data_IF_779971641042
#
_entry.id   IF_779971641042
#
_cell.length_a   1.000
_cell.length_b   1.000
_cell.length_c   1.000
_cell.angle_alpha   90.00
_cell.angle_beta   90.00
_cell.angle_gamma   90.00
#
_symmetry.space_group_name_H-M   'P 1'
#
loop_
_entity.id
_entity.type
_entity.pdbx_description
1 polymer ?
#
# COMPACT_ATOMS: atom_id res chain seq x y z
N UNK A 1 27.12 19.69 -0.93
CA UNK A 1 26.60 18.03 -1.32
C UNK A 1 25.64 17.60 0.04
N UNK A 2 24.31 17.96 -0.34
CA UNK A 2 23.12 17.34 0.56
C UNK A 2 21.98 16.46 0.58
N UNK A 3 22.30 15.56 1.07
CA UNK A 3 21.17 14.48 1.12
C UNK A 3 20.08 13.72 -0.41
N UNK A 4 20.93 12.97 -1.49
CA UNK A 4 20.23 13.24 -2.51
C UNK A 4 19.82 11.35 -2.11
N UNK A 5 19.15 11.17 -0.99
CA UNK A 5 19.78 9.37 -0.69
C UNK A 5 18.65 9.05 0.44
N UNK A 6 17.43 9.57 0.51
CA UNK A 6 16.28 9.33 1.67
C UNK A 6 14.99 8.77 0.88
N UNK A 7 14.54 9.39 -0.19
CA UNK A 7 13.03 9.13 -0.87
C UNK A 7 12.78 8.00 -1.06
N UNK A 8 12.77 6.64 -0.41
CA UNK A 8 12.36 5.29 -1.01
C UNK A 8 11.23 5.06 -1.47
N UNK A 9 10.53 6.14 -1.62
CA UNK A 9 9.24 6.71 -2.23
C UNK A 9 9.27 6.97 -3.62
N UNK A 10 9.03 6.28 -4.80
CA UNK A 10 9.04 6.57 -5.89
C UNK A 10 7.51 7.51 -6.57
N UNK A 11 6.73 7.56 -5.28
CA UNK A 11 5.22 7.95 -5.83
C UNK A 11 4.84 8.19 -4.41
N UNK A 12 4.05 9.49 -4.81
CA UNK A 12 3.59 10.60 -3.61
C UNK A 12 2.21 9.67 -3.01
N UNK A 13 1.53 9.00 -4.40
CA UNK A 13 -0.02 8.15 -4.45
C UNK A 13 -0.15 7.66 -5.33
N UNK A 14 -0.72 6.53 -4.81
CA UNK A 14 -0.91 5.31 -6.02
C UNK A 14 -2.56 5.35 -6.00
N UNK A 15 -2.97 4.51 -6.72
CA UNK A 15 -4.17 4.03 -6.85
C UNK A 15 -4.47 2.26 -7.46
N UNK A 16 -5.10 1.55 -6.78
CA UNK A 16 -4.97 0.08 -6.42
C UNK A 16 -6.84 -0.27 -6.65
N UNK A 17 -6.53 -0.22 -7.96
CA UNK A 17 -8.21 -0.62 -8.60
C UNK A 17 -8.81 -1.67 -8.72
N UNK A 18 -9.61 -2.37 -8.09
CA UNK A 18 -9.86 -4.02 -7.98
C UNK A 18 -8.80 -4.65 -7.27
N UNK A 19 -8.45 -4.47 -6.38
CA UNK A 19 -7.20 -4.53 -5.18
C UNK A 19 -7.56 -6.06 -4.62
N UNK A 20 -8.57 -6.15 -4.69
CA UNK A 20 -8.72 -7.43 -4.18
C UNK A 20 -8.74 -7.66 -2.39
N UNK A 21 -7.64 -8.85 -2.23
CA UNK A 21 -7.51 -8.69 -0.90
C UNK A 21 -6.16 -7.96 -0.81
N UNK A 22 -5.56 -7.38 -1.03
CA UNK A 22 -4.63 -6.13 -0.97
C UNK A 22 -2.96 -6.20 -1.00
N UNK A 23 -3.19 -8.04 -2.07
CA UNK A 23 -1.33 -7.95 -1.87
C UNK A 23 -0.28 -7.58 -2.96
N UNK A 24 -1.47 -6.52 -3.65
CA UNK A 24 -0.70 -5.44 -4.59
C UNK A 24 -0.47 -4.09 -4.32
N UNK A 25 -1.52 -3.66 -3.75
CA UNK A 25 -1.71 -2.76 -2.24
C UNK A 25 -0.40 -2.58 -1.74
N UNK A 26 0.04 -3.94 -0.79
CA UNK A 26 0.75 -3.82 0.44
C UNK A 26 2.31 -3.95 -0.64
N UNK A 27 2.28 -4.22 -1.92
CA UNK A 27 3.85 -4.22 -2.88
C UNK A 27 3.84 -2.98 -3.32
N UNK A 28 2.71 -2.42 -3.58
CA UNK A 28 2.86 -0.68 -3.31
C UNK A 28 3.69 0.44 -3.05
N UNK A 29 3.16 0.01 -1.56
CA UNK A 29 3.47 0.96 -0.69
C UNK A 29 4.68 0.65 0.27
N UNK A 30 5.65 -0.28 -0.34
CA UNK A 30 6.98 0.00 -0.57
C UNK A 30 7.60 0.70 -1.77
N UNK A 31 6.91 1.21 -2.03
CA UNK A 31 7.58 2.19 -3.65
C UNK A 31 6.68 3.80 -3.90
N UNK A 32 6.04 3.37 -2.66
CA UNK A 32 4.44 5.04 -2.67
C UNK A 32 4.48 5.25 -0.92
N UNK A 33 4.42 6.80 -1.04
CA UNK A 33 3.96 7.41 0.11
C UNK A 33 2.74 6.82 0.97
N UNK A 34 1.43 7.01 -0.04
CA UNK A 34 0.18 6.96 -0.02
C UNK A 34 -0.01 5.72 -0.93
N UNK A 35 -1.13 4.56 -0.82
CA UNK A 35 -1.75 4.14 -1.47
C UNK A 35 -3.07 4.30 -1.31
N UNK A 36 -4.07 4.16 -2.36
CA UNK A 36 -5.75 3.81 -2.30
C UNK A 36 -6.07 2.70 -2.72
N UNK A 37 -6.33 1.72 -2.03
CA UNK A 37 -7.09 0.85 -2.36
C UNK A 37 -8.74 0.51 -2.88
N UNK A 38 -9.23 0.36 -4.10
CA UNK A 38 -10.49 -0.01 -4.00
C UNK A 38 -11.13 -1.58 -4.79
N UNK A 39 -12.14 -1.95 -4.05
CA UNK A 39 -12.70 -3.09 -4.91
C UNK A 39 -14.35 -2.84 -4.27
N UNK A 40 -15.10 -3.42 -5.22
CA UNK A 40 -16.83 -3.52 -4.86
C UNK A 40 -16.70 -4.68 -3.99
N UNK A 41 -16.09 -6.02 -3.53
CA UNK A 41 -16.06 -6.64 -2.90
C UNK A 41 -16.07 -6.42 -0.80
N UNK A 42 -16.85 -6.04 -0.26
CA UNK A 42 -16.50 -5.56 1.47
C UNK A 42 -15.87 -6.88 1.50
N UNK A 43 -16.06 -8.15 1.39
CA UNK A 43 -15.08 -9.66 2.05
C UNK A 43 -13.55 -9.10 1.59
N UNK A 44 -13.49 -8.81 0.05
CA UNK A 44 -11.89 -8.51 0.04
C UNK A 44 -11.46 -6.71 0.41
N UNK A 45 -11.92 -6.39 0.86
CA UNK A 45 -11.44 -5.15 1.55
C UNK A 45 -10.91 -5.35 3.11
N UNK A 46 -12.31 -6.07 3.49
CA UNK A 46 -11.95 -6.77 4.90
C UNK A 46 -10.66 -7.73 5.19
N UNK A 47 -10.70 -8.51 3.86
CA UNK A 47 -8.63 -8.78 4.18
C UNK A 47 -8.04 -8.17 3.83
N UNK A 48 -8.18 -7.53 2.57
CA UNK A 48 -7.09 -6.24 2.62
C UNK A 48 -6.80 -5.37 3.83
N UNK A 49 -7.54 -5.00 4.59
CA UNK A 49 -7.36 -4.13 5.74
C UNK A 49 -6.90 -5.35 6.86
N UNK A 50 -7.20 -6.46 7.00
CA UNK A 50 -6.23 -7.18 7.98
C UNK A 50 -4.84 -7.39 7.65
N UNK A 51 -4.68 -7.80 6.14
CA UNK A 51 -3.38 -8.08 5.47
C UNK A 51 -2.32 -6.53 5.78
N UNK A 52 -2.93 -5.55 5.60
CA UNK A 52 -2.80 -3.67 5.64
C UNK A 52 -1.76 -3.86 7.31
N UNK A 53 -2.78 -4.44 8.36
CA UNK A 53 -2.80 -4.15 9.65
C UNK A 53 -1.34 -5.04 10.01
N UNK A 54 -1.32 -6.63 9.92
CA UNK A 54 -0.28 -7.23 9.72
C UNK A 54 0.84 -7.35 9.26
N UNK A 55 1.17 -5.85 7.78
CA UNK A 55 1.70 -5.79 7.70
C UNK A 55 2.53 -4.43 8.32
N UNK A 56 1.81 -3.65 8.43
CA UNK A 56 2.26 -2.18 9.22
C UNK A 56 2.36 -2.72 11.02
N UNK A 57 1.88 -3.41 11.39
CA UNK A 57 2.76 -3.92 12.67
C UNK A 57 4.60 -4.40 12.93
N UNK A 58 4.82 -4.52 11.70
CA UNK A 58 6.32 -4.61 11.72
C UNK A 58 7.39 -3.20 12.16
N UNK A 59 7.54 -3.34 13.32
CA UNK A 59 8.12 -2.75 13.90
C UNK A 59 9.61 -2.85 13.79
#
# INVERSE_FOLDING_TARGET
MSTLLSDKNIFNYVFDGGCGTGVCSIALASRAKNVVAFDLSAKSLMSAKSLAEKKGQKT
#
